data_IF_314494620300
#
_entry.id   IF_314494620300
#
_cell.length_a   1.000
_cell.length_b   1.000
_cell.length_c   1.000
_cell.angle_alpha   90.00
_cell.angle_beta   90.00
_cell.angle_gamma   90.00
#
_symmetry.space_group_name_H-M   'P 1'
#
loop_
_entity.id
_entity.type
_entity.pdbx_description
1 polymer ?
#
# COMPACT_ATOMS: atom_id res chain seq x y z
N UNK A 1 12.40 -6.92 -18.60
CA UNK A 1 11.83 -7.03 -16.67
C UNK A 1 13.66 -7.02 -16.55
N UNK A 2 13.86 -6.54 -15.40
CA UNK A 2 15.29 -6.78 -14.70
C UNK A 2 14.47 -7.68 -13.23
N UNK A 3 15.44 -9.02 -12.77
CA UNK A 3 14.99 -9.98 -12.23
C UNK A 3 14.67 -8.83 -10.67
N UNK A 4 13.81 -8.81 -10.40
CA UNK A 4 13.55 -8.45 -8.89
C UNK A 4 14.08 -9.44 -7.80
N UNK A 5 14.71 -8.87 -6.55
CA UNK A 5 15.40 -9.61 -5.92
C UNK A 5 14.71 -10.20 -5.34
N UNK A 6 14.40 -11.87 -4.27
CA UNK A 6 13.95 -12.32 -3.54
C UNK A 6 13.88 -12.00 -2.11
N UNK A 7 13.79 -11.76 -1.07
CA UNK A 7 13.98 -11.93 -0.05
C UNK A 7 13.15 -13.14 0.70
N UNK A 8 14.07 -13.75 1.84
CA UNK A 8 13.10 -14.15 3.22
C UNK A 8 12.20 -13.16 4.05
N UNK A 9 12.06 -13.96 4.84
CA UNK A 9 10.91 -13.30 5.56
C UNK A 9 11.86 -12.88 6.52
N UNK A 10 13.04 -13.34 6.89
CA UNK A 10 13.58 -13.10 8.07
C UNK A 10 14.39 -11.90 8.01
N UNK A 11 15.28 -11.88 6.44
CA UNK A 11 15.71 -10.74 6.10
C UNK A 11 15.49 -9.67 6.02
N UNK A 12 13.77 -9.45 5.34
CA UNK A 12 13.07 -8.25 5.28
C UNK A 12 12.79 -8.01 7.03
N UNK A 13 12.53 -8.96 7.63
CA UNK A 13 12.28 -8.48 9.15
C UNK A 13 13.51 -7.61 10.18
N UNK A 14 15.07 -8.68 10.24
CA UNK A 14 16.03 -8.22 10.57
C UNK A 14 16.52 -6.48 9.67
N UNK A 15 16.08 -6.39 8.61
CA UNK A 15 16.64 -4.90 8.04
C UNK A 15 15.52 -4.24 8.39
N UNK A 16 14.38 -4.13 8.09
CA UNK A 16 13.38 -3.66 9.04
C UNK A 16 13.65 -3.15 10.58
N UNK A 17 13.85 -4.18 11.04
CA UNK A 17 14.07 -4.02 12.66
C UNK A 17 15.21 -2.98 12.83
N UNK A 18 16.34 -3.32 12.31
CA UNK A 18 16.95 -1.93 12.08
C UNK A 18 16.67 -0.49 11.58
N UNK A 19 16.16 -0.34 10.35
CA UNK A 19 15.35 0.73 10.09
C UNK A 19 14.30 1.73 10.82
N UNK A 20 13.90 0.71 11.54
CA UNK A 20 12.81 0.94 12.64
C UNK A 20 13.41 1.03 14.49
N UNK A 21 14.90 1.37 14.52
CA UNK A 21 15.31 1.55 15.80
C UNK A 21 15.32 0.41 17.07
N UNK A 22 14.86 -0.72 16.46
CA UNK A 22 14.55 -2.03 17.05
C UNK A 22 13.24 -1.89 17.50
N UNK A 23 12.18 -1.48 16.90
CA UNK A 23 10.44 -1.57 16.79
C UNK A 23 10.26 -2.67 16.17
N UNK A 24 9.86 -3.51 16.99
CA UNK A 24 9.60 -5.19 16.70
C UNK A 24 8.05 -4.79 16.14
N UNK A 25 7.09 -4.13 16.73
CA UNK A 25 5.98 -4.57 15.87
C UNK A 25 5.69 -3.62 14.47
N UNK A 26 6.50 -2.29 14.35
CA UNK A 26 6.55 -1.75 13.16
C UNK A 26 7.25 -2.61 12.63
N UNK A 27 8.27 -3.85 12.21
CA UNK A 27 8.93 -4.29 11.72
C UNK A 27 7.99 -5.27 11.24
N UNK A 28 7.53 -5.88 12.08
CA UNK A 28 6.45 -7.08 11.67
C UNK A 28 5.35 -6.60 10.10
N UNK A 29 4.76 -5.52 11.04
CA UNK A 29 3.46 -5.31 10.53
C UNK A 29 3.90 -4.50 9.28
N UNK A 30 5.50 -3.77 9.00
CA UNK A 30 5.70 -3.31 7.45
C UNK A 30 5.91 -4.62 6.79
N UNK A 31 6.70 -5.87 7.27
CA UNK A 31 7.45 -6.95 6.55
C UNK A 31 5.43 -7.94 5.97
N UNK A 32 4.44 -7.79 7.07
CA UNK A 32 3.71 -8.89 7.03
C UNK A 32 1.97 -8.10 5.42
N UNK A 33 2.60 -6.32 6.12
CA UNK A 33 1.61 -5.58 5.27
C UNK A 33 1.89 -5.16 4.17
N UNK A 34 2.69 -4.47 4.13
CA UNK A 34 2.90 -4.04 3.31
C UNK A 34 4.04 -3.86 2.26
N UNK A 35 5.21 -4.60 2.51
CA UNK A 35 6.22 -5.36 1.70
C UNK A 35 6.03 -5.95 0.56
N UNK A 36 6.27 -5.21 -0.64
CA UNK A 36 6.04 -5.50 -1.78
C UNK A 36 5.87 -7.57 -1.91
N UNK A 37 5.28 -8.34 -2.37
CA UNK A 37 4.91 -9.52 -2.06
C UNK A 37 4.10 -10.21 -3.49
N UNK A 38 4.27 -11.21 -4.09
CA UNK A 38 3.49 -11.49 -5.31
C UNK A 38 2.37 -12.74 -3.91
N UNK A 39 1.59 -13.48 -4.97
CA UNK A 39 0.34 -14.42 -4.75
C UNK A 39 1.17 -15.62 -4.23
N UNK A 40 2.35 -15.53 -4.34
CA UNK A 40 3.19 -17.20 -4.05
C UNK A 40 3.96 -16.14 -2.90
N UNK A 41 3.58 -15.37 -2.22
CA UNK A 41 4.35 -14.59 -0.76
C UNK A 41 6.13 -14.23 -1.13
N UNK A 42 6.11 -13.96 -2.27
CA UNK A 42 7.97 -14.22 -2.37
C UNK A 42 7.65 -12.52 -1.45
N UNK A 43 8.95 -11.82 -1.22
CA UNK A 43 9.00 -10.43 -0.94
C UNK A 43 10.01 -9.97 -1.40
N UNK A 44 9.64 -9.19 -2.24
CA UNK A 44 10.18 -8.08 -3.22
C UNK A 44 11.02 -6.53 -2.56
N UNK A 45 10.99 -6.48 -1.22
CA UNK A 45 11.26 -4.90 -0.75
C UNK A 45 11.78 -5.54 0.52
N UNK A 46 13.30 -5.09 0.60
CA UNK A 46 14.20 -5.67 2.08
C UNK A 46 13.48 -4.15 3.35
N UNK A 47 13.73 -3.42 2.73
CA UNK A 47 13.14 -2.39 3.85
C UNK A 47 12.00 -0.93 3.44
N UNK A 48 11.60 -0.06 4.53
CA UNK A 48 10.71 0.64 3.84
C UNK A 48 10.93 1.54 2.80
N UNK A 49 12.41 1.92 2.46
CA UNK A 49 12.76 2.60 1.86
C UNK A 49 12.42 2.18 0.44
N UNK A 50 12.93 0.95 0.33
CA UNK A 50 12.32 0.17 -1.15
C UNK A 50 11.06 0.58 -1.32
N UNK A 51 10.03 0.20 -0.50
CA UNK A 51 8.58 0.73 -0.33
C UNK A 51 8.45 2.13 -1.26
N UNK A 52 8.97 3.00 0.09
CA UNK A 52 9.04 4.76 -0.49
C UNK A 52 9.61 4.92 -1.95
N UNK A 53 10.67 4.42 -2.25
CA UNK A 53 11.30 4.24 -3.82
C UNK A 53 10.22 3.51 -4.63
N UNK A 54 9.57 2.75 -4.52
CA UNK A 54 8.50 2.48 -5.52
C UNK A 54 7.39 3.27 -5.60
N UNK A 55 6.35 3.76 -4.57
CA UNK A 55 5.88 5.19 -4.63
C UNK A 55 6.26 6.22 -5.32
N UNK A 56 7.07 6.77 -4.81
CA UNK A 56 7.73 7.77 -5.59
C UNK A 56 8.51 7.55 -6.96
N UNK A 57 8.50 6.49 -8.21
CA UNK A 57 8.74 6.08 -9.13
C UNK A 57 7.53 6.06 -9.43
N UNK A 58 6.23 5.61 -9.61
CA UNK A 58 5.00 5.61 -9.69
C UNK A 58 4.36 6.62 -9.76
N UNK A 59 4.59 7.28 -8.59
CA UNK A 59 4.29 9.18 -8.59
C UNK A 59 5.19 9.81 -9.76
N UNK A 60 6.30 9.83 -9.84
CA UNK A 60 6.80 10.98 -10.83
C UNK A 60 6.55 10.50 -12.22
N UNK A 61 6.44 9.16 -12.28
CA UNK A 61 5.48 8.84 -13.61
C UNK A 61 4.78 9.42 -14.09
N UNK A 62 3.67 9.71 -13.08
CA UNK A 62 2.46 10.50 -13.30
C UNK A 62 2.96 12.28 -13.49
N UNK A 63 3.73 12.38 -12.85
CA UNK A 63 3.98 14.11 -12.66
C UNK A 63 4.52 14.14 -13.56
N UNK A 64 5.83 13.35 -14.46
CA UNK A 64 6.28 13.71 -15.58
C UNK A 64 5.19 14.27 -17.15
N UNK A 65 3.77 13.93 -16.70
CA UNK A 65 2.97 14.58 -17.24
C UNK A 65 2.45 16.03 -17.64
N UNK A 66 2.96 16.43 -16.06
CA UNK A 66 3.45 18.45 -15.92
C UNK A 66 4.25 19.15 -16.03
N UNK A 67 4.26 20.09 -16.65
CA UNK A 67 5.39 21.29 -16.95
C UNK A 67 6.56 21.58 -15.87
N UNK A 68 5.86 21.74 -14.38
CA UNK A 68 6.50 21.52 -13.03
C UNK A 68 6.45 20.25 -12.11
N UNK A 69 6.54 18.86 -12.89
CA UNK A 69 6.73 18.08 -12.34
C UNK A 69 7.62 17.74 -11.33
N UNK A 70 7.19 16.74 -10.02
CA UNK A 70 8.50 16.48 -8.79
C UNK A 70 9.01 15.35 -9.91
N UNK A 71 10.51 15.05 -9.31
CA UNK A 71 11.61 14.61 -9.56
C UNK A 71 11.20 13.14 -8.91
N UNK A 72 11.53 12.01 -9.38
CA UNK A 72 11.37 10.67 -8.07
C UNK A 72 12.06 10.68 -6.73
N UNK A 73 13.13 11.43 -7.15
CA UNK A 73 13.76 11.96 -5.43
C UNK A 73 13.38 12.93 -4.97
N UNK A 74 12.84 13.96 -5.45
CA UNK A 74 11.85 14.75 -4.69
C UNK A 74 10.83 14.22 -4.35
N UNK A 75 10.42 13.30 -4.38
CA UNK A 75 9.25 12.73 -4.10
C UNK A 75 9.84 11.62 -2.84
N UNK A 76 10.62 11.11 -3.15
CA UNK A 76 11.29 10.00 -2.10
C UNK A 76 11.57 10.67 -1.22
N UNK A 77 12.09 11.67 -1.21
CA UNK A 77 12.56 12.91 0.53
C UNK A 77 11.64 13.31 1.32
N UNK A 78 10.03 13.36 0.25
CA UNK A 78 8.81 13.33 1.25
C UNK A 78 8.93 12.35 1.90
N UNK A 79 8.78 11.08 1.35
CA UNK A 79 8.21 10.33 1.66
C UNK A 79 9.16 9.28 2.90
N UNK A 80 10.26 9.28 2.72
CA UNK A 80 11.60 8.56 3.25
C UNK A 80 11.35 8.77 4.93
N UNK A 81 11.68 7.60 5.48
CA UNK A 81 11.69 7.94 6.99
C UNK A 81 10.03 8.16 7.48
N UNK A 82 9.11 7.87 6.70
CA UNK A 82 7.90 8.68 7.36
C UNK A 82 7.65 10.18 8.05
N UNK A 83 8.74 11.22 7.33
CA UNK A 83 8.99 12.60 7.96
C UNK A 83 7.83 13.12 7.60
N UNK A 84 7.48 13.57 6.35
CA UNK A 84 6.75 14.77 6.37
C UNK A 84 5.29 14.34 5.49
N UNK A 85 5.18 13.00 4.77
CA UNK A 85 3.87 12.04 4.30
C UNK A 85 4.20 10.54 4.48
N UNK A 86 2.98 10.27 5.11
CA UNK A 86 2.83 9.23 5.06
C UNK A 86 1.56 8.70 4.60
N UNK A 87 1.75 8.05 3.78
CA UNK A 87 0.45 7.07 2.96
C UNK A 87 -0.31 6.21 3.62
N UNK A 88 -1.56 6.08 3.35
CA UNK A 88 -2.56 5.31 3.95
C UNK A 88 -2.01 3.96 3.64
N UNK A 89 -2.42 2.85 4.42
CA UNK A 89 -2.30 1.63 4.03
C UNK A 89 -2.45 0.84 2.48
N UNK A 90 -3.99 1.24 1.99
CA UNK A 90 -3.76 0.85 0.77
C UNK A 90 -2.87 1.40 -0.59
N UNK A 91 -2.60 3.08 -0.44
CA UNK A 91 -1.74 3.22 -1.29
C UNK A 91 -0.33 2.54 -1.07
N UNK A 92 0.26 2.43 0.67
CA UNK A 92 1.54 1.97 0.45
C UNK A 92 2.11 0.57 -0.24
N UNK A 93 0.54 -0.12 -0.03
CA UNK A 93 0.54 -1.02 -0.54
C UNK A 93 0.54 -1.59 -2.24
N UNK A 94 -0.49 -0.55 -2.61
CA UNK A 94 -0.88 -0.76 -4.21
C UNK A 94 -0.06 -0.20 -4.94
N UNK A 95 0.25 1.16 -4.76
CA UNK A 95 0.73 2.01 -5.51
C UNK A 95 2.09 1.70 -6.19
N UNK A 96 2.47 1.68 -7.58
CA UNK A 96 3.49 0.62 -8.39
C UNK A 96 3.67 -1.10 -7.99
N UNK A 97 2.22 -1.63 -7.64
CA UNK A 97 2.07 -2.88 -7.15
C UNK A 97 1.77 -3.17 -8.51
N UNK A 98 2.50 -3.94 -9.45
CA UNK A 98 1.96 -4.56 -10.49
C UNK A 98 1.02 -6.29 -10.87
N UNK A 99 1.53 -7.27 -9.29
CA UNK A 99 1.79 -8.16 -8.96
C UNK A 99 0.24 -8.35 -8.35
N UNK A 100 -0.33 -7.32 -7.85
CA UNK A 100 -1.69 -7.63 -7.32
C UNK A 100 -3.17 -6.57 -8.20
N UNK A 101 -4.04 -6.75 -8.11
CA UNK A 101 -4.84 -5.85 -8.08
C UNK A 101 -5.43 -5.69 -7.01
N UNK A 102 -5.90 -4.45 -6.76
CA UNK A 102 -6.52 -4.18 -5.23
C UNK A 102 -6.72 -2.62 -5.62
N UNK A 103 -7.83 -2.18 -4.25
CA UNK A 103 -8.20 -0.29 -4.16
C UNK A 103 -6.97 0.37 -4.30
N UNK A 104 -6.85 1.47 -4.04
CA UNK A 104 -6.02 2.52 -3.25
C UNK A 104 -6.91 3.48 -2.38
N UNK A 105 -8.26 2.72 -1.98
CA UNK A 105 -9.04 3.38 -1.47
C UNK A 105 -8.84 2.40 0.01
N UNK A 106 -9.19 3.14 1.42
CA UNK A 106 -9.06 2.54 3.06
C UNK A 106 -10.26 2.26 3.38
N UNK A 107 -11.21 3.34 2.92
CA UNK A 107 -12.55 3.29 3.82
C UNK A 107 -13.34 3.72 2.79
N UNK A 108 -14.62 2.93 2.84
CA UNK A 108 -15.66 3.50 1.80
C UNK A 108 -16.90 4.05 2.91
N UNK A 109 -18.11 4.32 2.30
CA UNK A 109 -19.10 4.80 3.17
C UNK A 109 -19.96 4.39 2.46
N UNK A 110 -20.94 3.23 3.11
CA UNK A 110 -22.32 2.43 2.25
C UNK A 110 -23.38 3.58 3.18
N UNK A 111 -23.72 3.51 1.98
CA UNK A 111 -25.44 5.08 2.02
C UNK A 111 -26.11 3.90 2.65
N UNK A 112 -27.74 4.38 3.23
CA UNK A 112 -28.89 3.76 3.42
C UNK A 112 -29.38 4.66 2.39
N UNK A 113 -30.37 4.15 0.91
CA UNK A 113 -31.03 5.00 -0.09
C UNK A 113 -32.39 4.23 0.81
N UNK A 114 -33.50 5.17 0.71
CA UNK A 114 -34.72 5.12 1.23
C UNK A 114 -35.44 4.71 2.43
N UNK A 115 -36.06 3.27 2.63
CA UNK A 115 -36.21 3.31 3.76
C UNK A 115 -35.24 2.14 4.62
N UNK A 116 -34.16 2.47 5.68
CA UNK A 116 -33.14 2.02 6.02
C UNK A 116 -33.41 0.98 7.17
N UNK A 117 -34.49 0.88 8.18
CA UNK A 117 -35.44 0.30 8.34
C UNK A 117 -36.26 -0.69 8.23
N UNK A 118 -35.80 -1.72 7.31
CA UNK A 118 -36.25 -2.28 6.22
C UNK A 118 -36.01 -3.23 5.95
N UNK A 119 -36.26 -5.18 5.68
CA UNK A 119 -35.33 -5.54 5.42
C UNK A 119 -34.67 -5.79 3.70
N UNK A 120 -35.44 -5.00 2.71
CA UNK A 120 -34.72 -4.62 1.60
C UNK A 120 -33.48 -4.04 2.14
N UNK A 121 -33.74 -2.84 2.44
CA UNK A 121 -32.76 -1.95 2.76
C UNK A 121 -30.96 -2.84 3.55
N UNK A 122 -31.50 -3.59 4.71
CA UNK A 122 -30.99 -4.15 5.27
C UNK A 122 -29.94 -5.34 4.24
N UNK A 123 -30.16 -6.03 3.42
CA UNK A 123 -30.10 -6.74 2.33
C UNK A 123 -29.08 -6.50 1.51
N UNK A 124 -29.42 -4.79 1.13
CA UNK A 124 -29.01 -4.55 0.49
C UNK A 124 -27.49 -3.84 0.41
N UNK A 125 -27.57 -3.25 1.80
CA UNK A 125 -26.31 -2.76 2.41
C UNK A 125 -25.07 -4.24 2.29
N UNK A 126 -25.89 -5.19 3.02
CA UNK A 126 -24.95 -5.97 3.47
C UNK A 126 -24.68 -6.77 2.11
N UNK A 127 -25.27 -6.88 0.64
CA UNK A 127 -24.76 -7.04 -0.60
C UNK A 127 -23.29 -5.99 -0.98
N UNK A 128 -23.50 -4.58 -0.71
CA UNK A 128 -22.77 -3.33 -1.52
C UNK A 128 -21.67 -3.95 -0.57
N UNK A 129 -21.59 -4.08 0.85
CA UNK A 129 -20.41 -4.76 1.63
C UNK A 129 -19.81 -5.98 1.23
N UNK A 130 -20.53 -6.93 0.73
CA UNK A 130 -19.68 -8.17 0.46
C UNK A 130 -18.81 -7.31 -0.59
N UNK A 131 -19.59 -6.73 -1.96
CA UNK A 131 -19.09 -6.45 -3.31
C UNK A 131 -17.66 -5.62 -3.26
N UNK A 132 -17.79 -4.89 -2.12
CA UNK A 132 -16.68 -3.82 -1.13
C UNK A 132 -15.85 -4.62 -0.99
N UNK A 133 -15.93 -5.17 -0.20
CA UNK A 133 -14.81 -6.25 0.72
C UNK A 133 -14.33 -7.42 -0.53
N UNK A 134 -15.02 -8.06 -1.20
CA UNK A 134 -14.21 -9.23 -2.74
C UNK A 134 -13.70 -7.93 -3.48
N UNK A 135 -13.81 -6.71 -4.20
CA UNK A 135 -13.27 -5.58 -4.89
C UNK A 135 -12.01 -4.41 -4.74
N UNK A 136 -12.19 -4.99 -2.88
CA UNK A 136 -10.75 -3.67 -2.34
C UNK A 136 -9.34 -4.14 -2.04
#
# INVERSE_FOLDING_TARGET
MTPKTIYTYDQAYEASLKYFDGDELAAQVWVSKYALKDSDGNIFELTPDDMHRRLARELARIEARYPEGMTEDEIFELLRGFKYVVPQGSPMAGIGNDMQVGSLSNCFVVGLDGKPDSYGGIMRIDQEQVCLLYTS
#
